data_IF_399912943171
#
_entry.id   IF_399912943171
#
_cell.length_a   1.000
_cell.length_b   1.000
_cell.length_c   1.000
_cell.angle_alpha   90.00
_cell.angle_beta   90.00
_cell.angle_gamma   90.00
#
_symmetry.space_group_name_H-M   'P 1'
#
loop_
_entity.id
_entity.type
_entity.pdbx_description
1 polymer ?
#
# COMPACT_ATOMS: atom_id res chain seq x y z
N UNK A 1 1.47 14.79 -4.64
CA UNK A 1 0.72 13.81 -5.09
C UNK A 1 -0.10 13.10 -3.54
N UNK A 2 -0.98 13.21 -3.14
CA UNK A 2 -1.14 12.62 -2.13
C UNK A 2 -2.47 11.08 -2.21
N UNK A 3 -2.00 10.45 -1.62
CA UNK A 3 -2.86 8.81 -1.38
C UNK A 3 -4.72 9.32 -1.88
N UNK A 4 -5.22 10.09 -1.36
CA UNK A 4 -6.31 11.12 -1.41
C UNK A 4 -6.87 11.21 -3.03
N UNK A 5 -5.74 11.85 -3.03
CA UNK A 5 -5.99 12.08 -5.10
C UNK A 5 -6.10 11.37 -6.23
N UNK A 6 -4.86 9.98 -5.60
CA UNK A 6 -5.40 8.93 -6.24
C UNK A 6 -5.98 7.74 -6.52
N UNK A 7 -6.96 8.37 -4.74
CA UNK A 7 -7.77 7.45 -4.77
C UNK A 7 -9.63 7.88 -5.37
N UNK A 8 -10.01 6.85 -6.30
CA UNK A 8 -10.93 7.26 -7.13
C UNK A 8 -12.25 6.67 -6.64
N UNK A 9 -13.35 7.65 -6.37
CA UNK A 9 -14.80 6.86 -5.83
C UNK A 9 -15.07 6.17 -6.73
N UNK A 10 -15.25 6.46 -7.91
CA UNK A 10 -15.39 4.58 -8.84
C UNK A 10 -14.75 3.75 -8.77
N UNK A 11 -13.47 3.84 -8.49
CA UNK A 11 -12.83 2.85 -8.15
C UNK A 11 -13.22 1.50 -6.70
N UNK A 12 -14.17 2.46 -6.20
CA UNK A 12 -14.08 1.58 -5.14
C UNK A 12 -15.47 0.59 -4.99
N UNK A 13 -14.56 -0.53 -4.42
CA UNK A 13 -15.37 -1.50 -4.55
C UNK A 13 -15.36 -2.34 -3.10
N UNK A 14 -16.73 -2.29 -2.51
CA UNK A 14 -17.12 -2.62 -0.90
C UNK A 14 -17.57 -3.89 -0.55
N UNK A 15 -17.73 -4.51 -1.85
CA UNK A 15 -17.97 -5.89 -1.31
C UNK A 15 -17.80 -6.69 -3.13
N UNK A 16 -16.49 -6.67 -2.57
CA UNK A 16 -15.58 -7.84 -3.66
C UNK A 16 -15.64 -9.17 -3.43
N UNK A 17 -16.55 -9.34 -4.91
CA UNK A 17 -17.14 -11.20 -5.21
C UNK A 17 -15.71 -11.93 -5.21
N UNK A 18 -14.88 -11.80 -5.77
CA UNK A 18 -14.20 -13.10 -5.83
C UNK A 18 -14.21 -13.99 -4.97
N UNK A 19 -13.42 -15.27 -4.97
CA UNK A 19 -13.41 -16.20 -4.12
C UNK A 19 -11.97 -16.73 -4.07
N UNK A 20 -10.70 -16.45 -5.10
CA UNK A 20 -9.82 -16.89 -5.06
C UNK A 20 -8.83 -15.65 -5.59
N UNK A 21 -7.19 -15.52 -5.13
CA UNK A 21 -6.59 -14.54 -5.57
C UNK A 21 -6.62 -14.06 -6.97
N UNK A 22 -6.99 -15.53 -8.06
CA UNK A 22 -6.87 -14.76 -9.28
C UNK A 22 -8.03 -14.52 -9.94
N UNK A 23 -9.13 -14.81 -9.20
CA UNK A 23 -10.48 -13.94 -9.60
C UNK A 23 -10.70 -12.56 -8.83
N UNK A 24 -9.76 -12.13 -7.38
CA UNK A 24 -9.35 -10.55 -7.56
C UNK A 24 -8.58 -10.15 -7.97
N UNK A 25 -7.48 -10.63 -8.71
CA UNK A 25 -6.86 -9.90 -9.94
C UNK A 25 -7.82 -9.67 -10.90
N UNK A 26 -8.30 -10.65 -11.93
CA UNK A 26 -9.46 -10.35 -12.50
C UNK A 26 -10.15 -9.55 -12.43
N UNK A 27 -11.53 -9.11 -11.38
CA UNK A 27 -12.35 -8.13 -10.85
C UNK A 27 -11.44 -6.80 -10.44
N UNK A 28 -10.31 -6.93 -10.05
CA UNK A 28 -9.90 -5.73 -9.82
C UNK A 28 -9.32 -4.70 -11.40
N UNK A 29 -8.53 -5.76 -11.73
CA UNK A 29 -8.35 -5.35 -13.00
C UNK A 29 -9.66 -4.67 -14.33
N UNK A 30 -10.73 -5.80 -14.40
CA UNK A 30 -11.64 -5.13 -15.14
C UNK A 30 -12.73 -3.86 -14.47
N UNK A 31 -12.51 -3.78 -12.97
CA UNK A 31 -13.01 -2.47 -12.78
C UNK A 31 -12.29 -1.23 -12.80
N UNK A 32 -10.99 -1.28 -13.24
CA UNK A 32 -9.96 -0.30 -13.68
C UNK A 32 -10.33 -0.01 -15.40
N UNK A 33 -10.54 -1.21 -16.10
CA UNK A 33 -10.75 -0.93 -17.60
C UNK A 33 -12.36 -0.26 -17.37
N UNK A 34 -13.04 -0.33 -16.84
CA UNK A 34 -14.62 -0.62 -17.08
C UNK A 34 -14.46 1.44 -17.03
N UNK A 35 -13.97 1.82 -15.94
CA UNK A 35 -13.51 3.01 -15.16
C UNK A 35 -13.04 4.20 -16.16
N UNK A 36 -11.92 3.43 -17.77
CA UNK A 36 -11.06 3.88 -18.60
C UNK A 36 -9.67 4.24 -17.39
N UNK A 37 -9.22 3.64 -16.45
CA UNK A 37 -8.43 3.79 -16.10
C UNK A 37 -6.73 3.24 -17.10
N UNK A 38 -7.18 1.81 -17.80
CA UNK A 38 -6.61 1.41 -18.49
C UNK A 38 -7.28 0.98 -19.77
N UNK A 39 -6.28 0.87 -20.60
CA UNK A 39 -7.04 0.43 -22.29
C UNK A 39 -7.12 -0.88 -22.36
N UNK A 40 -6.59 -1.41 -21.57
CA UNK A 40 -7.11 -3.21 -21.44
C UNK A 40 -6.96 -3.79 -20.37
N UNK A 41 -7.75 -4.50 -20.44
CA UNK A 41 -8.37 -5.72 -18.69
C UNK A 41 -7.18 -6.49 -18.43
N UNK A 42 -6.89 -7.38 -19.84
CA UNK A 42 -5.92 -8.52 -19.52
C UNK A 42 -4.82 -7.56 -19.39
N UNK A 43 -4.40 -7.05 -20.53
CA UNK A 43 -3.03 -6.34 -20.19
C UNK A 43 -2.72 -5.73 -18.64
N UNK A 44 -3.52 -5.47 -18.11
CA UNK A 44 -3.38 -5.24 -16.44
C UNK A 44 -3.32 -6.03 -15.94
N UNK A 45 -4.17 -7.07 -15.84
CA UNK A 45 -4.18 -8.50 -15.39
C UNK A 45 -3.10 -8.85 -15.02
N UNK A 46 -2.54 -9.36 -16.39
CA UNK A 46 -1.19 -10.12 -16.42
C UNK A 46 -0.08 -9.44 -15.95
N UNK A 47 0.07 -7.62 -15.87
CA UNK A 47 0.98 -7.18 -15.02
C UNK A 47 0.93 -7.20 -13.85
N UNK A 48 -0.31 -7.27 -13.06
CA UNK A 48 -0.97 -7.76 -11.81
C UNK A 48 -0.24 -8.85 -11.56
N UNK A 49 -0.51 -10.07 -12.27
CA UNK A 49 -0.13 -11.19 -11.53
C UNK A 49 1.00 -11.76 -12.12
N UNK A 50 1.88 -10.89 -13.15
CA UNK A 50 3.43 -10.86 -13.08
C UNK A 50 3.98 -10.48 -11.92
N UNK A 51 4.04 -8.99 -11.02
CA UNK A 51 4.61 -8.97 -10.30
C UNK A 51 3.79 -9.57 -8.87
N UNK A 52 2.79 -10.35 -8.67
CA UNK A 52 2.57 -11.57 -7.93
C UNK A 52 3.17 -12.61 -8.22
N UNK A 53 3.76 -12.91 -9.03
CA UNK A 53 5.01 -13.95 -9.21
C UNK A 53 6.01 -14.01 -8.53
N UNK A 54 6.83 -12.41 -8.23
CA UNK A 54 7.49 -12.22 -7.90
C UNK A 54 7.26 -12.33 -6.15
N UNK A 55 6.71 -12.20 -5.73
CA UNK A 55 5.72 -12.55 -4.26
C UNK A 55 4.65 -12.03 -4.07
N UNK A 56 4.28 -12.37 -3.12
CA UNK A 56 2.95 -11.78 -2.79
C UNK A 56 2.51 -10.36 -2.67
N UNK A 57 1.62 -9.42 -2.88
CA UNK A 57 1.58 -8.82 -2.49
C UNK A 57 0.63 -8.06 -0.89
N UNK A 58 0.07 -9.58 -0.66
CA UNK A 58 -0.45 -9.67 0.64
C UNK A 58 0.22 -8.88 1.63
N UNK A 59 0.79 -7.97 2.73
CA UNK A 59 1.59 -7.69 3.65
C UNK A 59 1.33 -8.16 5.32
N UNK A 60 0.48 -9.11 5.09
CA UNK A 60 0.04 -9.41 6.46
C UNK A 60 -1.11 -8.59 7.04
N UNK A 61 -2.03 -8.76 7.88
CA UNK A 61 -2.97 -7.89 9.04
C UNK A 61 -4.33 -7.62 8.16
N UNK A 62 -4.53 -8.74 7.26
CA UNK A 62 -5.25 -8.69 6.54
C UNK A 62 -5.32 -7.41 5.29
N UNK A 63 -4.21 -7.16 4.70
CA UNK A 63 -4.16 -6.13 3.89
C UNK A 63 -3.31 -6.95 2.95
N UNK A 64 -3.89 -6.26 1.41
CA UNK A 64 -2.80 -6.68 0.03
C UNK A 64 -2.87 -5.38 -0.75
N UNK A 65 -1.75 -5.12 -1.29
CA UNK A 65 -1.34 -4.21 -2.57
C UNK A 65 -0.85 -4.38 -3.67
N UNK A 66 -2.09 -5.21 -4.83
CA UNK A 66 -1.64 -5.66 -5.84
C UNK A 66 -1.78 -4.11 -6.23
N UNK A 67 -0.50 -4.53 -7.24
CA UNK A 67 0.47 -3.78 -7.94
C UNK A 67 0.91 -3.74 -9.15
N UNK A 68 0.73 -2.63 -10.71
CA UNK A 68 1.41 -2.51 -11.78
C UNK A 68 1.48 -1.37 -11.61
N UNK A 69 3.38 -1.18 -12.74
CA UNK A 69 3.55 -0.14 -13.75
C UNK A 69 3.59 -0.78 -15.22
N UNK A 70 2.55 -0.30 -16.03
CA UNK A 70 2.33 -0.77 -17.52
C UNK A 70 1.47 0.30 -18.04
N UNK A 71 2.35 0.07 -19.59
CA UNK A 71 2.64 0.85 -20.67
C UNK A 71 0.23 0.77 -20.89
N UNK A 72 -0.19 -0.05 -20.50
CA UNK A 72 -1.61 0.09 -20.88
C UNK A 72 -2.52 1.23 -19.86
N UNK A 73 -2.08 1.54 -18.75
CA UNK A 73 -2.40 2.81 -17.93
C UNK A 73 -2.51 4.17 -18.69
N UNK A 74 -3.52 4.43 -18.48
CA UNK A 74 -4.02 5.93 -18.93
C UNK A 74 -3.93 7.01 -18.01
N UNK A 75 -3.85 7.01 -16.98
CA UNK A 75 -3.44 7.53 -15.63
C UNK A 75 -3.17 7.11 -14.39
N UNK A 76 -2.56 7.62 -13.33
CA UNK A 76 -2.34 6.96 -11.79
C UNK A 76 -3.50 7.02 -11.06
N UNK A 77 -3.99 5.73 -10.75
CA UNK A 77 -4.92 5.58 -9.53
C UNK A 77 -4.79 4.38 -9.02
N UNK A 78 -5.28 5.03 -7.67
CA UNK A 78 -6.02 3.60 -6.81
C UNK A 78 -7.41 3.17 -6.14
N UNK A 79 -7.71 1.76 -6.60
CA UNK A 79 -8.95 1.19 -6.40
C UNK A 79 -8.62 0.39 -4.84
N UNK A 80 -9.68 1.23 -4.49
CA UNK A 80 -10.02 0.17 -2.76
C UNK A 80 -11.05 -0.91 -3.07
N UNK A 81 -10.83 -2.07 -2.72
CA UNK A 81 -11.40 -2.80 -2.45
C UNK A 81 -11.69 -3.66 -0.99
N UNK A 82 -12.64 -4.23 -0.57
CA UNK A 82 -13.06 -4.78 0.88
C UNK A 82 -13.53 -5.86 0.21
N UNK A 83 -13.41 -7.25 1.12
CA UNK A 83 -14.25 -8.64 1.82
C UNK A 83 -14.25 -8.97 2.50
N UNK A 84 -15.40 -8.90 3.02
CA UNK A 84 -15.48 -8.98 4.56
C UNK A 84 -15.06 -10.39 5.16
N UNK A 85 -15.79 -11.46 4.19
CA UNK A 85 -15.43 -12.89 4.68
C UNK A 85 -13.46 -13.33 4.49
N UNK A 86 -13.03 -12.47 4.09
CA UNK A 86 -11.93 -12.50 3.85
C UNK A 86 -11.61 -13.56 2.43
N UNK A 87 -10.52 -13.22 1.98
CA UNK A 87 -9.90 -14.33 0.95
C UNK A 87 -8.39 -15.17 0.75
N UNK A 88 -8.12 -15.88 0.72
CA UNK A 88 -6.59 -16.65 0.55
C UNK A 88 -5.52 -15.54 -0.44
N UNK A 89 -5.29 -14.90 0.01
CA UNK A 89 -4.33 -13.80 -0.81
C UNK A 89 -2.63 -14.34 -0.84
N UNK A 90 -2.59 -15.43 -0.33
CA UNK A 90 -1.11 -15.83 -0.25
C UNK A 90 0.05 -15.07 1.05
N UNK A 91 -0.65 -14.35 1.77
CA UNK A 91 -0.58 -13.46 2.94
C UNK A 91 0.75 -14.68 3.46
N UNK A 92 1.99 -13.40 3.89
CA UNK A 92 2.93 -13.80 4.64
C UNK A 92 2.39 -14.34 5.87
N UNK A 93 1.69 -13.44 6.68
CA UNK A 93 1.31 -14.56 7.74
C UNK A 93 0.46 -15.47 8.11
N UNK A 94 -0.38 -15.89 6.28
CA UNK A 94 -1.51 -17.03 6.54
C UNK A 94 -2.47 -16.44 6.85
N UNK A 95 -2.85 -15.38 7.02
CA UNK A 95 -4.28 -14.10 7.43
C UNK A 95 -4.86 -13.97 6.22
N UNK A 96 -6.25 -14.06 6.11
CA UNK A 96 -7.09 -14.19 5.13
C UNK A 96 -7.07 -12.37 4.93
N UNK A 97 -6.93 -12.01 3.65
CA UNK A 97 -6.87 -10.51 3.20
C UNK A 97 -8.03 -10.26 3.13
N UNK A 98 -8.87 -9.18 3.60
CA UNK A 98 -9.69 -8.40 3.51
C UNK A 98 -9.95 -7.09 2.88
N UNK A 99 -8.96 -6.45 2.95
CA UNK A 99 -8.62 -5.08 2.39
C UNK A 99 -7.33 -4.88 1.26
N UNK A 100 -7.88 -4.67 0.47
CA UNK A 100 -7.03 -4.47 -1.19
C UNK A 100 -7.16 -2.54 -1.68
N UNK A 101 -5.65 -2.45 -1.69
CA UNK A 101 -5.32 -1.65 -2.25
C UNK A 101 -4.99 -1.36 -3.51
N UNK A 102 -5.01 -1.18 -4.74
CA UNK A 102 -4.70 -1.63 -5.85
C UNK A 102 -4.00 -0.73 -6.25
N UNK A 103 -3.13 -0.50 -6.96
CA UNK A 103 -2.01 1.03 -7.59
C UNK A 103 -1.77 0.32 -9.16
N UNK A 104 -2.86 1.52 -10.54
CA UNK A 104 -2.15 1.69 -11.70
C UNK A 104 -1.24 2.50 -11.72
N UNK A 105 0.06 2.80 -12.26
CA UNK A 105 0.87 3.44 -12.64
C UNK A 105 1.06 3.51 -13.83
N UNK A 106 1.26 4.63 -14.53
CA UNK A 106 1.77 4.22 -15.76
C UNK A 106 3.08 4.42 -15.77
N UNK A 107 3.68 3.63 -16.80
CA UNK A 107 5.42 3.57 -17.43
C UNK A 107 5.80 4.72 -17.45
N UNK A 108 7.28 4.84 -16.53
CA UNK A 108 8.21 5.95 -16.55
C UNK A 108 7.79 6.91 -15.40
N UNK A 109 6.70 6.48 -14.77
CA UNK A 109 6.19 7.43 -13.61
C UNK A 109 7.34 6.25 -12.20
N UNK A 110 7.89 6.28 -12.14
CA UNK A 110 8.86 5.30 -11.14
C UNK A 110 8.92 5.77 -9.77
N UNK A 111 8.67 7.21 -9.80
CA UNK A 111 8.57 7.91 -8.13
C UNK A 111 7.51 8.30 -7.86
N UNK A 112 6.26 8.12 -8.42
CA UNK A 112 5.42 8.05 -7.92
C UNK A 112 4.50 6.60 -7.42
N UNK A 113 4.38 5.57 -8.39
CA UNK A 113 4.45 4.32 -7.69
C UNK A 113 5.10 4.18 -6.05
N UNK A 114 6.16 4.30 -6.03
CA UNK A 114 6.99 4.08 -4.79
C UNK A 114 6.66 5.12 -3.85
N UNK A 115 5.98 6.72 -4.15
CA UNK A 115 5.54 7.12 -3.20
C UNK A 115 3.96 6.78 -2.42
N UNK A 116 3.74 6.35 -3.47
CA UNK A 116 2.14 5.64 -3.22
C UNK A 116 2.05 4.54 -2.46
N UNK A 117 3.22 3.07 -2.86
CA UNK A 117 3.52 2.49 -2.05
C UNK A 117 3.79 2.64 -0.46
N UNK A 118 4.37 3.60 -0.23
CA UNK A 118 5.39 3.80 1.05
C UNK A 118 4.13 4.71 1.67
N UNK A 119 3.22 5.84 1.39
CA UNK A 119 2.24 6.50 2.22
C UNK A 119 1.26 5.51 2.42
N UNK A 120 0.80 4.71 1.58
CA UNK A 120 0.13 3.77 2.17
C UNK A 120 0.68 2.58 3.12
N UNK A 121 1.88 2.10 3.07
CA UNK A 121 2.81 1.26 3.98
C UNK A 121 2.50 1.89 5.42
N UNK A 122 2.92 2.97 5.44
CA UNK A 122 2.63 4.29 6.93
C UNK A 122 1.60 4.14 7.31
N UNK A 123 0.27 4.18 6.31
CA UNK A 123 -1.21 4.10 6.91
C UNK A 123 -1.34 2.99 7.79
N UNK A 124 -0.97 1.97 6.97
CA UNK A 124 -1.24 0.48 7.37
C UNK A 124 -0.85 0.21 8.56
N UNK A 125 0.41 0.53 8.84
CA UNK A 125 1.28 0.52 10.03
C UNK A 125 0.71 1.71 11.04
N UNK A 126 -0.49 2.48 11.37
CA UNK A 126 -1.27 2.94 12.28
C UNK A 126 -2.31 2.25 12.64
N UNK A 127 -1.96 2.22 14.06
CA UNK A 127 -3.12 1.57 14.97
C UNK A 127 -4.85 2.00 14.34
N UNK A 128 -5.50 0.77 14.34
CA UNK A 128 -6.89 1.14 14.12
C UNK A 128 -7.30 1.54 12.35
N UNK A 129 -6.61 1.83 11.56
CA UNK A 129 -6.44 2.38 10.19
C UNK A 129 -6.97 0.91 9.69
N UNK A 130 -6.75 -0.26 9.79
CA UNK A 130 -7.24 -1.37 8.84
C UNK A 130 -9.07 -1.41 9.66
N UNK A 131 -8.86 -1.88 10.94
CA UNK A 131 -10.24 -1.76 11.31
C UNK A 131 -11.13 -0.47 11.04
N UNK A 132 -11.04 0.40 10.95
CA UNK A 132 -11.78 1.84 10.66
C UNK A 132 -12.38 1.13 9.05
N UNK A 133 -11.33 1.12 8.37
CA UNK A 133 -11.54 0.52 6.59
C UNK A 133 -12.33 -0.98 6.79
N UNK A 134 -12.26 -1.95 7.79
CA UNK A 134 -13.15 -3.01 7.07
C UNK A 134 -14.41 -2.50 7.90
N UNK A 135 -15.08 -1.32 8.62
CA UNK A 135 -16.49 -0.76 8.96
C UNK A 135 -16.75 -0.36 8.17
N UNK A 136 -16.36 0.88 7.04
CA UNK A 136 -17.18 1.56 6.38
C UNK A 136 -18.45 1.15 5.77
N UNK A 137 -19.30 2.17 5.64
CA UNK A 137 -20.81 1.76 4.63
C UNK A 137 -20.48 2.45 3.76
N UNK A 138 -19.86 3.14 3.34
CA UNK A 138 -19.80 4.17 2.02
C UNK A 138 -18.49 4.49 1.21
N UNK A 139 -18.64 5.14 0.14
CA UNK A 139 -17.26 5.49 -0.56
C UNK A 139 -17.08 6.70 0.05
N UNK A 140 -17.57 7.57 1.20
CA UNK A 140 -17.30 8.56 0.98
C UNK A 140 -16.95 8.70 2.75
N UNK A 141 -17.36 7.21 3.56
CA UNK A 141 -16.28 7.06 4.90
C UNK A 141 -14.98 6.07 4.48
N UNK A 142 -14.73 5.82 3.31
CA UNK A 142 -13.16 5.31 2.93
C UNK A 142 -12.47 6.57 2.96
N UNK A 143 -13.04 7.71 2.20
CA UNK A 143 -11.99 8.97 2.16
C UNK A 143 -12.13 9.66 3.20
N UNK A 144 -13.04 9.65 4.38
CA UNK A 144 -13.08 10.00 5.91
C UNK A 144 -11.94 9.60 6.25
N UNK A 145 -11.68 8.06 6.61
CA UNK A 145 -10.75 7.50 6.87
C UNK A 145 -9.44 7.47 6.57
N UNK A 146 -9.52 7.64 4.95
CA UNK A 146 -7.81 7.92 4.37
C UNK A 146 -7.52 9.42 5.07
N UNK A 147 -8.13 10.45 5.51
CA UNK A 147 -8.26 12.04 5.05
C UNK A 147 -7.86 11.87 6.81
N UNK A 148 -8.83 11.28 7.87
CA UNK A 148 -7.73 10.85 9.54
C UNK A 148 -6.51 10.30 9.48
N UNK A 149 -6.17 9.36 8.80
CA UNK A 149 -5.27 9.09 8.98
C UNK A 149 -3.52 9.42 8.26
N UNK A 150 -4.31 10.47 7.27
CA UNK A 150 -3.32 11.31 6.64
C UNK A 150 -2.72 12.47 7.29
N UNK A 151 -3.95 13.19 7.93
CA UNK A 151 -3.90 14.63 8.53
C UNK A 151 -3.09 14.26 9.97
N UNK A 152 -3.02 12.87 10.32
CA UNK A 152 -1.62 12.99 11.34
C UNK A 152 -0.14 12.81 11.04
N UNK A 153 0.30 13.48 9.67
CA UNK A 153 1.23 13.12 9.61
C UNK A 153 2.30 14.55 10.89
N UNK A 154 1.51 15.50 11.42
CA UNK A 154 2.04 16.37 12.09
C UNK A 154 2.31 15.69 13.79
N UNK A 155 1.44 14.84 13.67
CA UNK A 155 1.99 13.91 15.23
C UNK A 155 3.27 12.84 15.31
N UNK A 156 3.85 13.20 14.87
CA UNK A 156 5.42 13.00 14.95
C UNK A 156 5.85 13.28 16.23
N UNK A 157 5.53 12.54 17.53
CA UNK A 157 6.27 13.17 18.64
C UNK A 157 7.51 13.20 18.12
N UNK A 158 7.98 14.39 18.09
CA UNK A 158 9.34 14.86 18.21
C UNK A 158 9.98 14.07 19.69
N UNK A 159 10.46 12.99 19.31
CA UNK A 159 11.05 11.99 20.54
C UNK A 159 12.20 13.44 20.49
N UNK A 160 12.21 14.85 20.99
CA UNK A 160 13.70 15.38 21.84
C UNK A 160 14.28 14.47 22.49
N UNK A 161 15.04 14.15 21.92
CA UNK A 161 16.30 13.28 23.07
C UNK A 161 16.42 14.54 23.46
N UNK A 162 16.10 14.90 24.84
CA UNK A 162 16.71 15.70 25.73
C UNK A 162 18.40 14.86 25.83
N UNK A 163 19.31 15.52 24.90
CA UNK A 163 20.22 15.84 25.19
C UNK A 163 20.98 16.14 26.74
N UNK A 164 21.05 15.27 27.37
CA UNK A 164 21.91 14.86 28.87
C UNK A 164 22.56 15.45 28.52
N UNK A 165 23.23 16.41 28.23
CA UNK A 165 24.97 16.83 28.36
C UNK A 165 25.52 16.46 29.73
N UNK A 166 25.32 15.03 29.66
CA UNK A 166 26.50 14.33 30.80
C UNK A 166 27.84 13.79 29.94
N UNK A 167 28.74 15.21 30.56
CA UNK A 167 30.18 14.74 29.84
C UNK A 167 30.47 13.58 30.39
N UNK A 168 30.22 12.81 29.89
CA UNK A 168 30.84 11.49 30.31
C UNK A 168 32.17 11.64 29.10
N UNK A 169 33.16 11.41 29.61
CA UNK A 169 34.42 11.06 28.82
C UNK A 169 34.38 9.41 27.87
N UNK A 170 33.51 9.18 27.11
CA UNK A 170 33.73 8.27 26.21
C UNK A 170 33.88 8.61 25.29
N UNK A 171 34.87 7.87 25.22
CA UNK A 171 35.90 7.48 23.97
C UNK A 171 34.78 6.59 22.86
N UNK A 172 34.32 6.99 22.42
CA UNK A 172 33.53 6.54 21.64
C UNK A 172 34.58 5.85 20.39
N UNK A 173 34.85 4.57 20.57
CA UNK A 173 36.01 3.93 19.90
C UNK A 173 34.99 3.18 19.05
N UNK A 174 33.75 3.21 19.26
CA UNK A 174 33.05 2.47 18.26
C UNK A 174 32.91 2.89 16.74
N UNK A 175 33.64 3.88 16.77
CA UNK A 175 33.71 4.62 15.30
C UNK A 175 34.61 3.41 14.60
N UNK A 176 34.90 2.72 15.28
CA UNK A 176 35.83 1.78 14.23
C UNK A 176 35.23 0.36 13.62
N UNK A 177 34.06 0.85 13.38
CA UNK A 177 32.98 -0.43 12.20
C UNK A 177 33.36 0.20 11.16
N UNK A 178 34.58 0.02 10.77
CA UNK A 178 34.98 -0.34 9.27
C UNK A 178 35.14 -1.44 9.13
N UNK A 179 34.01 -1.54 7.94
CA UNK A 179 33.57 -3.05 7.71
C UNK A 179 34.40 -3.47 6.72
N UNK A 180 35.43 -2.71 6.32
CA UNK A 180 36.52 -3.53 5.21
C UNK A 180 37.80 -4.09 6.07
N UNK A 181 37.85 -3.73 7.40
CA UNK A 181 38.94 -4.79 8.27
C UNK A 181 40.26 -4.52 8.13
N UNK A 182 40.67 -2.77 6.97
CA UNK A 182 41.67 -2.34 7.27
C UNK A 182 42.31 -1.51 8.10
N UNK A 183 42.31 -1.80 9.04
CA UNK A 183 42.96 -1.79 10.16
C UNK A 183 44.17 -3.12 10.09
N UNK A 184 45.24 -2.84 10.59
CA UNK A 184 46.56 -3.78 10.52
C UNK A 184 47.05 -3.13 11.96
#
# INVERSE_FOLDING_TARGET
MEIRDLLKKDLMVLDLKAESKEEAIKEIAKKFFEKGYVKSAEDFEEGLKEREAQGSTALGESVAIPHSKNATVIEPAVLFARKKSGLDYEALDGMPTEIFFAIAAPDGENNLHVATLAELSKMIMKDGFIDDLKNVASEDEVYSVIEKYSANKNSTKEVKVEEKNEKSDINLLAVTACPNGMYK
#
